data_IF_878430094935
#
_entry.id   IF_878430094935
#
_cell.length_a   1.000
_cell.length_b   1.000
_cell.length_c   1.000
_cell.angle_alpha   90.00
_cell.angle_beta   90.00
_cell.angle_gamma   90.00
#
_symmetry.space_group_name_H-M   'P 1'
#
loop_
_entity.id
_entity.type
_entity.pdbx_description
1 polymer ?
#
# COMPACT_ATOMS: atom_id res chain seq x y z
N UNK A 1 -0.16 -11.86 -6.29
CA UNK A 1 -0.38 -10.92 -5.35
C UNK A 1 -0.31 -11.88 -4.17
N UNK A 2 0.70 -11.86 -3.22
CA UNK A 2 0.86 -12.09 -1.46
C UNK A 2 -0.48 -11.39 -0.87
N UNK A 3 -1.35 -12.03 -1.10
CA UNK A 3 -2.48 -11.26 0.72
C UNK A 3 -2.36 -11.58 1.48
N UNK A 4 -0.69 -11.54 1.84
CA UNK A 4 0.12 -11.65 3.03
C UNK A 4 -0.71 -10.35 3.66
N UNK A 5 -1.46 -10.49 5.00
CA UNK A 5 -2.31 -9.24 5.81
C UNK A 5 -3.40 -8.96 5.76
N UNK A 6 -4.15 -9.98 4.69
CA UNK A 6 -5.12 -10.33 4.72
C UNK A 6 -6.07 -10.42 5.72
N UNK A 7 -6.98 -9.27 6.58
CA UNK A 7 -7.52 -9.94 8.05
C UNK A 7 -8.70 -11.19 6.89
N UNK A 8 -8.70 -12.39 7.29
CA UNK A 8 -9.67 -13.57 6.65
C UNK A 8 -10.43 -13.20 7.65
N UNK A 9 -10.29 -13.33 9.13
CA UNK A 9 -11.58 -13.92 9.96
C UNK A 9 -12.52 -12.59 9.82
N UNK A 10 -12.11 -11.17 9.59
CA UNK A 10 -13.03 -10.57 9.12
C UNK A 10 -13.56 -10.40 7.98
N UNK A 11 -12.84 -10.51 7.13
CA UNK A 11 -13.55 -10.81 5.61
C UNK A 11 -14.11 -12.03 5.60
N UNK A 12 -14.32 -13.24 6.48
CA UNK A 12 -15.56 -14.30 6.56
C UNK A 12 -16.19 -14.02 7.65
N UNK A 13 -16.45 -12.89 8.26
CA UNK A 13 -17.54 -12.43 9.17
C UNK A 13 -17.87 -11.20 8.46
N UNK A 14 -17.46 -10.32 7.14
CA UNK A 14 -17.84 -9.60 6.33
C UNK A 14 -19.25 -10.81 5.40
N UNK A 15 -18.74 -11.53 4.74
CA UNK A 15 -19.08 -12.41 4.16
C UNK A 15 -19.98 -13.28 4.37
N UNK A 16 -20.59 -13.59 5.63
CA UNK A 16 -21.57 -13.47 6.61
C UNK A 16 -22.69 -12.68 6.50
N UNK A 17 -22.51 -11.84 6.40
CA UNK A 17 -23.50 -10.28 6.55
C UNK A 17 -23.72 -10.13 5.03
N UNK A 18 -22.63 -10.56 3.78
CA UNK A 18 -22.95 -10.46 2.50
C UNK A 18 -22.48 -11.17 1.87
N UNK A 19 -23.09 -12.38 1.22
CA UNK A 19 -22.39 -12.91 0.29
C UNK A 19 -21.75 -13.14 -0.96
N UNK A 20 -22.51 -11.56 -1.46
CA UNK A 20 -21.76 -11.07 -2.58
C UNK A 20 -20.43 -10.31 -2.53
N UNK A 21 -20.52 -10.18 -1.42
CA UNK A 21 -19.30 -8.94 -1.29
C UNK A 21 -18.24 -9.32 -1.67
N UNK A 22 -17.37 -8.59 -3.10
CA UNK A 22 -16.22 -9.32 -3.56
C UNK A 22 -14.83 -8.71 -2.64
N UNK A 23 -13.65 -9.13 -2.95
CA UNK A 23 -12.54 -9.05 -2.60
C UNK A 23 -12.17 -7.40 -2.69
N UNK A 24 -12.44 -6.50 -3.89
CA UNK A 24 -11.98 -5.10 -3.83
C UNK A 24 -13.43 -4.39 -3.12
N UNK A 25 -14.50 -4.38 -2.76
CA UNK A 25 -15.21 -3.97 -1.97
C UNK A 25 -14.90 -3.99 -1.04
N UNK A 26 -14.54 -5.47 -0.31
CA UNK A 26 -13.78 -5.34 1.17
C UNK A 26 -12.65 -4.56 1.07
N UNK A 27 -11.36 -4.54 0.26
CA UNK A 27 -10.41 -3.85 0.60
C UNK A 27 -10.42 -2.29 0.27
N UNK A 28 -11.65 -1.86 -0.27
CA UNK A 28 -12.06 -0.77 -0.35
C UNK A 28 -12.32 -0.17 0.65
N UNK A 29 -12.98 -0.40 1.82
CA UNK A 29 -13.47 -0.15 2.91
C UNK A 29 -12.18 -0.59 4.09
N UNK A 30 -11.67 -0.84 4.04
CA UNK A 30 -10.27 -1.05 4.54
C UNK A 30 -9.66 0.01 4.83
N UNK A 31 -8.83 0.82 6.32
CA UNK A 31 -8.58 1.90 6.63
C UNK A 31 -6.98 1.94 6.51
N UNK A 32 -6.80 2.85 5.33
CA UNK A 32 -5.41 2.82 4.59
C UNK A 32 -4.73 3.63 6.05
N UNK A 33 -3.45 2.76 6.22
CA UNK A 33 -2.48 3.32 7.74
C UNK A 33 -1.24 3.68 6.99
N UNK A 34 -0.49 3.42 6.14
CA UNK A 34 0.73 4.40 5.92
C UNK A 34 0.44 4.41 4.08
N UNK A 35 1.17 5.45 3.75
CA UNK A 35 1.27 5.25 2.05
C UNK A 35 2.72 5.58 1.64
N UNK A 36 2.70 4.93 0.54
CA UNK A 36 4.27 4.74 0.05
C UNK A 36 4.36 5.58 -1.50
N UNK A 37 4.92 6.12 -1.65
CA UNK A 37 5.50 7.11 -3.28
C UNK A 37 6.46 6.20 -3.70
N UNK A 38 6.42 5.76 -4.67
CA UNK A 38 7.34 5.20 -5.44
C UNK A 38 7.88 5.74 -6.69
N UNK A 39 8.83 5.19 -6.96
CA UNK A 39 9.46 6.33 -8.21
C UNK A 39 8.94 5.83 -9.58
N UNK A 40 9.39 6.91 -11.19
CA UNK A 40 8.63 6.22 -12.53
C UNK A 40 9.33 5.00 -12.40
N UNK A 41 8.28 4.10 -12.59
CA UNK A 41 9.61 2.38 -12.82
C UNK A 41 9.20 1.90 -13.91
N UNK A 42 9.51 0.97 -14.99
CA UNK A 42 9.10 0.75 -16.21
C UNK A 42 8.27 -0.92 -15.67
N UNK A 43 8.61 -0.91 -14.36
CA UNK A 43 8.17 -2.63 -13.99
C UNK A 43 7.25 -2.04 -12.96
N UNK A 44 6.01 -1.91 -13.07
CA UNK A 44 4.91 -1.54 -12.13
C UNK A 44 3.74 -2.20 -12.61
N UNK A 45 3.91 -4.01 -12.46
CA UNK A 45 2.75 -4.45 -12.29
C UNK A 45 1.66 -4.09 -11.91
N UNK A 46 1.19 -3.78 -10.90
CA UNK A 46 -0.04 -4.00 -10.14
C UNK A 46 -1.20 -2.81 -10.37
N UNK A 47 -0.70 -2.40 -11.30
CA UNK A 47 -2.37 -1.50 -11.67
C UNK A 47 -2.75 -2.01 -12.78
N UNK A 48 -1.83 -3.17 -13.56
CA UNK A 48 -1.95 -4.35 -14.99
C UNK A 48 -2.93 -4.90 -13.83
N UNK A 49 -2.10 -5.91 -13.00
CA UNK A 49 -2.90 -7.20 -12.47
C UNK A 49 -4.05 -7.06 -11.56
N UNK A 50 -3.74 -5.69 -11.38
CA UNK A 50 -5.25 -5.33 -10.12
C UNK A 50 -5.91 -4.22 -10.42
N UNK A 51 -6.71 -3.87 -12.07
CA UNK A 51 -6.64 -2.86 -12.35
C UNK A 51 -8.14 -1.87 -11.18
N UNK A 52 -8.75 -2.84 -10.42
CA UNK A 52 -9.64 -2.12 -9.47
C UNK A 52 -8.62 -1.73 -8.43
N UNK A 53 -7.52 -1.57 -8.67
CA UNK A 53 -6.91 -0.68 -7.18
C UNK A 53 -6.25 0.85 -7.18
N UNK A 54 -6.40 0.94 -9.12
CA UNK A 54 -6.30 2.52 -9.60
C UNK A 54 -7.11 2.81 -9.24
N UNK A 55 -6.62 4.44 -8.70
CA UNK A 55 -7.68 5.42 -8.28
C UNK A 55 -7.12 6.20 -9.31
N UNK A 56 -8.15 7.30 -9.70
CA UNK A 56 -7.71 8.39 -10.67
C UNK A 56 -6.90 8.30 -11.70
N UNK A 57 -6.98 8.86 -12.65
CA UNK A 57 -6.82 8.93 -14.09
C UNK A 57 -5.45 8.66 -14.47
N UNK A 58 -4.82 7.62 -14.87
CA UNK A 58 -3.53 7.36 -15.13
C UNK A 58 -2.58 8.74 -16.29
N UNK A 59 -2.10 9.57 -15.84
CA UNK A 59 -1.23 10.69 -16.50
C UNK A 59 0.42 9.94 -16.78
N UNK A 60 0.50 10.25 -18.58
CA UNK A 60 1.72 10.08 -18.30
C UNK A 60 2.70 10.60 -17.26
N UNK A 61 3.76 9.77 -17.11
CA UNK A 61 5.10 10.35 -16.33
C UNK A 61 4.83 10.42 -15.14
N UNK A 62 3.74 10.22 -14.40
CA UNK A 62 3.82 9.91 -12.72
C UNK A 62 4.34 8.86 -12.13
N UNK A 63 5.15 9.50 -10.85
CA UNK A 63 5.74 8.46 -9.86
C UNK A 63 3.90 7.89 -9.21
N UNK A 64 4.21 6.78 -8.44
CA UNK A 64 2.83 6.02 -7.92
C UNK A 64 3.17 6.38 -7.05
N UNK A 65 1.77 6.66 -6.12
CA UNK A 65 1.34 6.40 -4.48
C UNK A 65 0.57 5.11 -4.45
N UNK A 66 1.38 4.42 -3.22
CA UNK A 66 0.32 3.22 -2.92
C UNK A 66 -0.16 3.56 -1.36
N UNK A 67 -1.37 3.24 -1.24
CA UNK A 67 -1.92 3.45 0.10
C UNK A 67 -2.17 1.46 0.58
N UNK A 68 -1.79 1.31 2.15
CA UNK A 68 -1.46 0.12 2.19
C UNK A 68 -2.43 0.03 3.63
N UNK A 69 -3.23 -1.45 4.21
CA UNK A 69 -3.88 -1.59 5.46
C UNK A 69 -2.55 -1.63 6.19
N UNK A 70 -2.97 -1.60 7.30
CA UNK A 70 -1.76 -1.61 8.65
C UNK A 70 -0.68 -3.23 8.23
N UNK A 71 -1.53 -4.12 8.11
CA UNK A 71 -1.28 -5.51 7.87
C UNK A 71 0.25 -5.39 6.57
N UNK A 72 0.13 -4.54 5.52
CA UNK A 72 0.81 -4.44 4.40
C UNK A 72 0.13 -4.75 3.47
N UNK A 73 -1.11 -5.12 3.17
CA UNK A 73 -1.63 -5.23 1.86
C UNK A 73 -2.25 -4.20 1.04
N UNK A 74 -2.06 -3.83 0.39
CA UNK A 74 -2.43 -2.87 -0.46
C UNK A 74 -3.65 -2.45 -1.13
N UNK A 75 -4.02 -1.45 -0.65
CA UNK A 75 -5.43 -0.90 -1.25
C UNK A 75 -5.94 -0.21 -2.37
N UNK A 76 -4.93 0.72 -2.62
CA UNK A 76 -5.33 1.70 -4.00
C UNK A 76 -4.00 2.38 -4.14
N UNK A 77 -3.63 2.30 -5.50
CA UNK A 77 -3.11 2.73 -6.24
C UNK A 77 -3.18 4.27 -6.70
N UNK A 78 -2.62 5.27 -7.18
CA UNK A 78 -2.89 7.04 -7.30
C UNK A 78 -1.74 6.84 -8.03
N UNK A 79 -1.67 7.85 -9.47
CA UNK A 79 -0.75 8.27 -9.98
C UNK A 79 -0.29 10.00 -9.01
N UNK A 80 0.86 10.36 -8.87
CA UNK A 80 1.27 11.13 -8.06
C UNK A 80 2.61 12.21 -8.82
N UNK A 81 2.57 13.59 -8.82
CA UNK A 81 3.71 14.22 -9.29
C UNK A 81 4.49 14.22 -8.49
N UNK A 82 4.72 13.66 -7.52
CA UNK A 82 6.06 14.25 -6.36
C UNK A 82 7.03 13.14 -6.86
N UNK A 83 8.04 13.57 -7.14
CA UNK A 83 9.50 13.10 -7.89
C UNK A 83 10.16 11.92 -6.54
N UNK A 84 10.15 10.64 -6.95
CA UNK A 84 11.38 10.09 -5.46
C UNK A 84 12.45 9.59 -6.33
N UNK A 85 13.65 9.50 -5.73
CA UNK A 85 14.50 8.53 -6.22
C UNK A 85 14.68 6.87 -5.91
N UNK A 86 13.63 6.67 -4.93
CA UNK A 86 13.69 5.47 -4.05
C UNK A 86 12.19 5.50 -3.59
N UNK A 87 11.44 4.35 -2.90
CA UNK A 87 10.36 4.00 -2.43
C UNK A 87 10.74 4.88 -0.85
N UNK A 88 9.49 5.70 -0.38
CA UNK A 88 9.76 6.79 0.58
C UNK A 88 7.95 7.01 1.11
N UNK A 89 8.13 6.73 2.16
CA UNK A 89 7.14 7.05 3.08
C UNK A 89 6.30 8.65 2.99
N UNK A 90 4.77 8.53 2.43
CA UNK A 90 4.61 10.07 1.75
C UNK A 90 3.34 10.39 3.03
N UNK A 91 3.04 9.08 3.76
CA UNK A 91 2.12 9.39 4.90
C UNK A 91 1.83 8.10 5.61
N UNK A 92 1.75 8.46 7.11
CA UNK A 92 1.27 7.47 8.40
C UNK A 92 0.11 7.77 8.83
N UNK A 93 -0.76 6.97 8.96
CA UNK A 93 -1.62 7.46 10.26
C UNK A 93 -1.54 7.83 11.79
N UNK A 94 -1.44 8.73 12.58
CA UNK A 94 -1.22 9.24 14.05
C UNK A 94 -1.72 7.76 14.33
N UNK A 95 -0.38 7.82 15.38
CA UNK A 95 -0.30 6.50 16.35
C UNK A 95 0.10 6.75 17.36
N UNK A 96 0.42 6.84 18.83
CA UNK A 96 0.61 6.66 19.71
C UNK A 96 1.94 5.53 20.23
N UNK A 97 1.92 4.63 19.49
CA UNK A 97 2.96 3.11 18.95
C UNK A 97 3.70 3.34 18.09
N UNK A 98 4.42 3.08 18.15
CA UNK A 98 6.20 2.93 17.21
C UNK A 98 5.42 1.98 15.79
N UNK A 99 5.64 2.64 14.74
CA UNK A 99 5.18 2.36 13.26
C UNK A 99 5.40 0.76 13.08
N UNK A 100 6.66 0.33 13.67
CA UNK A 100 7.27 -1.02 13.25
C UNK A 100 6.47 -1.99 13.63
N UNK A 101 6.29 -2.13 14.95
CA UNK A 101 5.51 -2.98 15.78
C UNK A 101 3.93 -2.68 14.79
N UNK A 102 3.37 -1.95 14.09
CA UNK A 102 2.02 -1.84 13.75
C UNK A 102 1.76 -2.62 12.18
N UNK A 103 3.03 -2.20 11.22
CA UNK A 103 3.49 -2.52 10.16
C UNK A 103 4.21 -3.26 9.83
N UNK A 104 4.29 -4.67 10.64
CA UNK A 104 5.35 -5.48 10.19
C UNK A 104 6.40 -5.22 10.00
N UNK A 105 7.51 -4.47 11.36
CA UNK A 105 8.61 -3.61 10.67
C UNK A 105 8.47 -3.07 9.20
N UNK A 106 7.50 -3.02 8.42
CA UNK A 106 7.66 -1.97 6.76
C UNK A 106 8.05 -1.05 7.09
N UNK A 107 7.51 0.25 8.02
CA UNK A 107 7.63 1.52 8.59
C UNK A 107 7.96 2.10 10.23
N UNK A 108 8.99 2.35 10.52
CA UNK A 108 9.58 3.01 11.56
C UNK A 108 9.49 4.48 11.92
N UNK A 109 9.27 4.53 12.77
CA UNK A 109 9.02 6.34 13.10
C UNK A 109 7.89 6.57 13.49
N UNK A 110 7.05 7.75 13.78
CA UNK A 110 6.18 8.07 13.86
C UNK A 110 5.58 9.55 13.39
N UNK A 111 4.47 9.90 12.64
CA UNK A 111 4.39 11.07 12.10
C UNK A 111 5.48 11.50 11.14
N UNK A 112 5.63 12.74 11.35
CA UNK A 112 6.86 13.51 10.32
C UNK A 112 8.09 12.77 10.18
N UNK A 113 8.39 11.59 11.13
CA UNK A 113 9.39 11.30 11.27
C UNK A 113 9.27 9.61 10.17
N UNK A 114 8.09 9.35 10.50
CA UNK A 114 7.72 8.16 9.76
C UNK A 114 8.27 7.75 8.46
N UNK A 115 9.38 6.55 8.27
CA UNK A 115 10.87 6.17 7.46
C UNK A 115 10.29 4.73 6.97
N UNK A 116 10.67 4.38 5.58
CA UNK A 116 11.05 2.84 5.33
C UNK A 116 12.00 1.78 6.07
N UNK A 117 11.67 1.10 7.19
CA UNK A 117 12.92 0.52 7.06
C UNK A 117 14.07 -0.32 6.27
N UNK A 118 14.78 -1.15 6.45
CA UNK A 118 15.40 -1.51 5.46
C UNK A 118 15.27 -2.72 4.71
N UNK A 119 14.02 -3.67 5.54
CA UNK A 119 13.33 -4.70 5.17
C UNK A 119 11.89 -4.23 4.43
N UNK A 120 11.47 -3.21 4.94
CA UNK A 120 10.15 -2.24 3.62
C UNK A 120 10.77 -1.67 3.08
N UNK A 121 12.25 -0.94 2.57
CA UNK A 121 12.94 -0.49 1.67
C UNK A 121 13.05 -1.71 0.47
N UNK A 122 13.40 -2.87 0.96
CA UNK A 122 13.56 -4.07 0.17
C UNK A 122 12.36 -4.43 -0.56
N UNK A 123 11.48 -4.72 0.45
CA UNK A 123 9.84 -4.82 -0.02
C UNK A 123 9.24 -4.22 -1.48
N UNK A 124 9.51 -2.87 -0.60
CA UNK A 124 9.55 -1.86 -1.51
C UNK A 124 9.95 -1.79 -2.85
N UNK A 125 10.99 -2.07 -3.06
CA UNK A 125 12.25 -2.25 -4.13
C UNK A 125 11.50 -3.60 -5.37
N UNK A 126 10.58 -4.25 -4.69
CA UNK A 126 10.52 -5.84 -5.64
C UNK A 126 9.01 -5.25 -6.39
N UNK A 127 8.44 -4.45 -5.61
CA UNK A 127 7.50 -4.30 -6.46
C UNK A 127 7.47 -3.49 -8.01
N UNK A 128 8.64 -2.61 -7.88
CA UNK A 128 9.53 -2.19 -9.06
C UNK A 128 10.84 -2.73 -9.43
N UNK A 129 11.50 -4.09 -9.37
CA UNK A 129 12.37 -4.42 -9.74
C UNK A 129 11.91 -4.77 -11.44
N UNK A 130 13.28 -4.84 -12.15
CA UNK A 130 14.38 -4.73 -12.05
C UNK A 130 14.91 -3.29 -12.05
N UNK A 131 14.25 -1.91 -12.27
CA UNK A 131 14.76 -0.62 -12.13
C UNK A 131 15.17 0.09 -11.11
#
# INVERSE_FOLDING_TARGET
MNLAGLDVAHLYLALRKNPALTIPEFLAAEETFYKITLPKAQHFDLPTLYPWMLGGEKRSGSSWEVSFARSGVPLKIEPTQRRVAQPEVSYVKNSSAECSYLTRDIVSGRGANAHLTNYGAQLMRLLIWPN
#
